data_IF_493966659813
#
_entry.id   IF_493966659813
#
_cell.length_a   1.000
_cell.length_b   1.000
_cell.length_c   1.000
_cell.angle_alpha   90.00
_cell.angle_beta   90.00
_cell.angle_gamma   90.00
#
_symmetry.space_group_name_H-M   'P 1'
#
loop_
_entity.id
_entity.type
_entity.pdbx_description
1 polymer ?
#
# COMPACT_ATOMS: atom_id res chain seq x y z
N UNK A 1 14.08 4.19 8.31
CA UNK A 1 14.77 3.47 6.82
C UNK A 1 14.11 1.81 7.38
N UNK A 2 13.47 0.82 6.62
CA UNK A 2 12.49 0.08 6.87
C UNK A 2 13.44 -0.88 6.22
N UNK A 3 14.41 -2.27 7.08
CA UNK A 3 15.48 -2.73 6.63
C UNK A 3 14.55 -4.13 5.54
N UNK A 4 14.03 -3.27 4.99
CA UNK A 4 12.61 -4.37 3.73
C UNK A 4 13.43 -4.10 2.35
N UNK A 5 13.79 -4.79 1.53
CA UNK A 5 14.62 -4.61 0.22
C UNK A 5 13.21 -4.79 -0.57
N UNK A 6 13.50 -3.56 -1.43
CA UNK A 6 12.56 -3.17 -2.44
C UNK A 6 11.41 -4.55 -3.40
N UNK A 7 12.27 -5.45 -3.65
CA UNK A 7 11.77 -6.59 -3.65
C UNK A 7 10.57 -7.45 -2.45
N UNK A 8 10.99 -7.24 -1.18
CA UNK A 8 10.03 -7.54 -0.21
C UNK A 8 8.58 -7.14 -0.21
N UNK A 9 8.79 -5.28 -0.33
CA UNK A 9 7.74 -4.72 -0.59
C UNK A 9 6.99 -4.72 -1.63
N UNK A 10 7.60 -5.02 -3.18
CA UNK A 10 7.01 -5.72 -4.10
C UNK A 10 5.81 -6.77 -3.95
N UNK A 11 6.57 -7.70 -3.60
CA UNK A 11 5.89 -8.88 -3.12
C UNK A 11 4.62 -9.24 -2.52
N UNK A 12 5.12 -8.69 -1.10
CA UNK A 12 3.67 -7.45 -0.04
C UNK A 12 2.38 -7.18 -1.15
N UNK A 13 2.64 -6.25 -1.79
CA UNK A 13 2.01 -5.63 -2.74
C UNK A 13 1.16 -6.57 -3.38
N UNK A 14 1.95 -7.59 -4.02
CA UNK A 14 1.38 -8.50 -4.97
C UNK A 14 0.82 -8.89 -4.44
N UNK A 15 1.04 -9.79 -3.19
CA UNK A 15 0.14 -10.91 -2.48
C UNK A 15 -1.21 -9.99 -2.06
N UNK A 16 -1.14 -8.93 -1.51
CA UNK A 16 -2.39 -7.93 -1.41
C UNK A 16 -3.13 -7.95 -2.92
N UNK A 17 -2.72 -7.40 -4.03
CA UNK A 17 -3.31 -6.94 -4.87
C UNK A 17 -4.36 -8.66 -5.79
N UNK A 18 -3.28 -9.61 -5.07
CA UNK A 18 -4.00 -11.32 -5.62
C UNK A 18 -5.25 -11.39 -4.45
N UNK A 19 -5.16 -11.15 -3.57
CA UNK A 19 -5.95 -11.18 -2.78
C UNK A 19 -7.30 -10.67 -2.56
N UNK A 20 -7.05 -8.95 -3.13
CA UNK A 20 -8.12 -8.16 -3.23
C UNK A 20 -8.64 -8.76 -4.88
N UNK A 21 -8.00 -9.31 -5.75
CA UNK A 21 -8.51 -9.28 -7.48
C UNK A 21 -8.29 -7.96 -7.83
N UNK A 22 -7.43 -6.94 -7.85
CA UNK A 22 -7.35 -5.87 -8.29
C UNK A 22 -5.80 -5.28 -8.37
N UNK A 23 -5.79 -4.86 -8.76
CA UNK A 23 -4.22 -3.67 -9.22
C UNK A 23 -5.02 -2.46 -7.99
N UNK A 24 -3.68 -2.31 -7.26
CA UNK A 24 -3.47 -1.27 -6.80
C UNK A 24 -2.21 -0.31 -7.46
N UNK A 25 -1.29 -0.90 -8.52
CA UNK A 25 -0.27 0.17 -8.76
C UNK A 25 0.11 -0.09 -10.20
N UNK A 26 -0.05 1.05 -11.03
CA UNK A 26 0.86 1.19 -12.50
C UNK A 26 1.87 1.09 -12.28
N UNK A 27 2.67 -0.01 -12.57
CA UNK A 27 3.82 0.54 -12.35
C UNK A 27 4.16 0.27 -13.84
N UNK A 28 5.13 1.42 -14.29
CA UNK A 28 5.63 1.87 -15.72
C UNK A 28 7.31 1.68 -15.25
N UNK A 29 7.99 1.43 -16.26
CA UNK A 29 9.39 1.35 -16.44
C UNK A 29 10.25 3.02 -15.82
N UNK A 30 9.21 3.69 -15.51
CA UNK A 30 9.27 5.70 -15.31
C UNK A 30 8.66 5.83 -14.38
N UNK A 31 7.55 5.39 -13.97
CA UNK A 31 7.21 5.58 -12.77
C UNK A 31 6.20 4.50 -12.31
N UNK A 32 5.94 4.69 -10.98
CA UNK A 32 4.84 3.63 -9.96
C UNK A 32 3.43 4.66 -9.79
N UNK A 33 2.58 4.33 -10.41
CA UNK A 33 1.42 5.13 -9.71
C UNK A 33 0.18 4.32 -9.36
N UNK A 34 -0.97 4.64 -8.14
CA UNK A 34 -1.46 4.25 -7.40
C UNK A 34 -2.90 4.45 -8.87
N UNK A 35 -3.77 3.21 -8.67
CA UNK A 35 -4.46 2.92 -9.38
C UNK A 35 -6.37 3.10 -8.68
N UNK A 36 -7.41 3.78 -9.76
CA UNK A 36 -8.48 3.94 -9.04
C UNK A 36 -8.86 3.24 -7.80
N UNK A 37 -8.47 2.05 -7.41
CA UNK A 37 -8.67 0.94 -6.24
C UNK A 37 -7.64 1.44 -5.63
N UNK A 38 -6.20 1.47 -5.96
CA UNK A 38 -5.42 1.69 -5.15
C UNK A 38 -6.09 3.08 -4.18
N UNK A 39 -5.93 4.33 -4.95
CA UNK A 39 -6.37 5.60 -3.75
C UNK A 39 -7.69 5.32 -3.31
N UNK A 40 -8.46 4.49 -3.67
CA UNK A 40 -9.40 4.20 -2.79
C UNK A 40 -9.41 3.07 -1.37
N UNK A 41 -8.46 2.04 -1.54
CA UNK A 41 -7.89 1.66 -0.42
C UNK A 41 -7.12 2.15 0.84
N UNK A 42 -5.82 3.28 -0.06
CA UNK A 42 -5.08 4.26 0.26
C UNK A 42 -5.56 5.24 1.58
N UNK A 43 -6.69 6.29 1.00
CA UNK A 43 -7.54 6.71 1.57
C UNK A 43 -7.73 5.79 3.07
N UNK A 44 -8.49 4.80 2.79
CA UNK A 44 -9.15 4.33 3.86
C UNK A 44 -7.95 3.35 5.20
N UNK A 45 -7.10 2.87 4.77
CA UNK A 45 -5.72 2.62 5.39
C UNK A 45 -5.12 3.81 6.27
N UNK A 46 -5.20 4.85 5.53
CA UNK A 46 -4.44 5.90 5.77
C UNK A 46 -5.14 6.84 7.29
N UNK A 47 -6.65 6.78 6.95
CA UNK A 47 -7.43 7.04 8.47
C UNK A 47 -7.28 6.40 9.27
N UNK A 48 -7.40 4.98 9.10
CA UNK A 48 -7.05 3.49 10.24
C UNK A 48 -5.69 3.74 10.85
N UNK A 49 -4.79 3.86 9.90
CA UNK A 49 -3.55 4.13 10.27
C UNK A 49 -3.58 5.19 11.38
N UNK A 50 -4.03 6.27 10.95
CA UNK A 50 -3.88 7.60 11.60
C UNK A 50 -4.69 7.39 13.72
N UNK A 51 -5.80 6.80 13.66
CA UNK A 51 -6.17 6.40 14.45
C UNK A 51 -5.11 5.47 14.83
N UNK A 52 -4.91 4.62 14.91
CA UNK A 52 -3.80 3.44 15.54
C UNK A 52 -3.03 4.36 16.48
N UNK A 53 -1.83 5.11 15.38
CA UNK A 53 -0.84 5.47 16.12
C UNK A 53 -1.41 6.93 16.73
N UNK A 54 -2.61 7.69 16.67
CA UNK A 54 -2.43 8.20 17.63
C UNK A 54 -3.24 7.44 19.24
N UNK A 55 -3.87 6.37 19.03
CA UNK A 55 -3.44 5.58 20.16
C UNK A 55 -2.41 4.99 20.68
N UNK A 56 -1.49 4.65 19.74
CA UNK A 56 -0.05 4.23 20.63
C UNK A 56 0.59 5.10 21.37
N UNK A 57 0.18 6.61 20.98
CA UNK A 57 1.14 7.52 21.64
C UNK A 57 0.31 8.28 22.98
N UNK A 58 -0.95 7.65 23.14
CA UNK A 58 -1.59 7.82 24.25
C UNK A 58 -1.35 6.97 25.95
#
# INVERSE_FOLDING_TARGET
>A
KLYISQSAVSQSVRLLENKLNCTLFNRTTKQVRLTAEGEVLFRHIEQAYNFIKGGERS
#
